data_IF_004942087668
#
_entry.id   IF_004942087668
#
_cell.length_a   1.000
_cell.length_b   1.000
_cell.length_c   1.000
_cell.angle_alpha   90.00
_cell.angle_beta   90.00
_cell.angle_gamma   90.00
#
_symmetry.space_group_name_H-M   'P 1'
#
loop_
_entity.id
_entity.type
_entity.pdbx_description
1 polymer ?
#
# COMPACT_ATOMS: atom_id res chain seq x y z
N UNK A 1 -10.72 16.60 5.56
CA UNK A 1 -9.53 15.79 5.82
C UNK A 1 -9.99 14.33 4.71
N UNK A 2 -8.82 14.63 4.10
CA UNK A 2 -9.28 13.33 2.86
C UNK A 2 -8.66 11.86 3.30
N UNK A 3 -9.37 10.76 2.88
CA UNK A 3 -9.23 9.34 3.36
C UNK A 3 -7.62 9.05 3.20
N UNK A 4 -7.16 8.09 3.91
CA UNK A 4 -5.67 7.55 4.01
C UNK A 4 -5.77 6.55 2.18
N UNK A 5 -4.30 6.89 1.74
CA UNK A 5 -4.44 5.38 0.43
C UNK A 5 -4.33 4.27 1.17
N UNK A 6 -4.78 3.41 0.86
CA UNK A 6 -4.73 2.02 1.62
C UNK A 6 -3.90 0.94 0.32
N UNK A 7 -2.75 0.54 1.11
CA UNK A 7 -2.17 -0.24 0.17
C UNK A 7 -2.36 -1.49 0.95
N UNK A 8 -2.95 -2.54 0.35
CA UNK A 8 -3.29 -3.95 0.98
C UNK A 8 -2.28 -4.94 0.31
N UNK A 9 -1.56 -5.80 1.28
CA UNK A 9 -0.92 -6.82 1.17
C UNK A 9 -1.72 -8.02 1.40
N UNK A 10 -1.83 -8.85 0.57
CA UNK A 10 -1.97 -9.83 0.74
C UNK A 10 -1.38 -11.00 1.51
N UNK A 11 -1.48 -12.90 2.08
CA UNK A 11 -0.67 -13.49 2.47
C UNK A 11 0.29 -13.87 1.33
N UNK A 12 -0.26 -14.29 -0.16
CA UNK A 12 0.16 -14.53 -0.93
C UNK A 12 1.53 -13.36 -1.34
N UNK A 13 1.30 -12.17 -0.83
CA UNK A 13 2.34 -11.21 -1.75
C UNK A 13 1.73 -10.47 -2.21
N UNK A 14 0.43 -10.34 -2.87
CA UNK A 14 -0.03 -10.15 -4.15
C UNK A 14 -0.63 -8.46 -3.27
N UNK A 15 -0.58 -7.41 -3.94
CA UNK A 15 -0.32 -5.97 -3.75
C UNK A 15 -1.53 -5.38 -4.50
N UNK A 16 -2.60 -4.42 -3.63
CA UNK A 16 -3.77 -3.80 -4.20
C UNK A 16 -3.95 -2.58 -3.85
N UNK A 17 -4.18 -1.68 -4.83
CA UNK A 17 -4.83 -0.08 -4.05
C UNK A 17 -6.22 -0.04 -3.73
N UNK A 18 -6.56 0.69 -2.77
CA UNK A 18 -8.07 0.35 -2.16
C UNK A 18 -8.62 2.01 -2.95
N UNK A 19 -8.71 2.19 -4.11
CA UNK A 19 -9.27 3.34 -4.62
C UNK A 19 -9.96 2.56 -6.07
N UNK A 20 -11.25 3.16 -6.23
CA UNK A 20 -12.62 2.79 -6.62
C UNK A 20 -11.72 2.11 -8.18
N UNK A 21 -11.32 3.04 -8.91
CA UNK A 21 -10.90 2.40 -10.26
C UNK A 21 -10.08 0.81 -9.90
N UNK A 22 -9.60 0.80 -8.86
CA UNK A 22 -8.30 -0.53 -9.05
C UNK A 22 -9.29 -1.40 -8.14
N UNK A 23 -10.13 -0.92 -7.26
CA UNK A 23 -10.82 -2.47 -6.58
C UNK A 23 -10.36 -3.70 -6.89
N UNK A 24 -10.08 -4.41 -6.48
CA UNK A 24 -10.04 -5.57 -6.69
C UNK A 24 -8.74 -6.08 -7.77
N UNK A 25 -7.92 -5.49 -8.52
CA UNK A 25 -6.90 -5.86 -8.90
C UNK A 25 -5.44 -5.97 -8.45
N UNK A 26 -4.94 -6.96 -8.49
CA UNK A 26 -3.82 -7.29 -8.10
C UNK A 26 -2.51 -6.49 -9.01
N UNK A 27 -2.03 -5.29 -8.72
CA UNK A 27 -0.98 -4.83 -9.15
C UNK A 27 0.63 -5.45 -9.11
N UNK A 28 1.48 -5.24 -9.94
CA UNK A 28 2.78 -4.85 -10.33
C UNK A 28 3.43 -3.91 -9.63
N UNK A 29 4.76 -4.18 -8.98
CA UNK A 29 5.40 -3.04 -8.36
C UNK A 29 5.65 -1.75 -9.06
N UNK A 30 5.69 -2.05 -10.43
CA UNK A 30 5.63 -1.12 -11.73
C UNK A 30 4.22 -0.34 -11.60
N UNK A 31 3.12 -0.90 -11.95
CA UNK A 31 1.84 -0.65 -11.25
C UNK A 31 1.33 0.65 -9.87
N UNK A 32 2.04 -0.28 -9.12
CA UNK A 32 1.81 0.19 -7.74
C UNK A 32 2.50 1.70 -7.71
N UNK A 33 4.11 1.72 -8.20
CA UNK A 33 4.92 3.32 -8.75
C UNK A 33 4.11 4.06 -9.12
N UNK A 34 3.61 3.82 -10.41
CA UNK A 34 3.00 4.43 -11.43
C UNK A 34 1.62 5.30 -10.60
N UNK A 35 0.84 4.77 -9.81
CA UNK A 35 -0.52 4.70 -9.15
C UNK A 35 -0.55 5.72 -8.54
N UNK A 36 0.98 5.19 -7.10
CA UNK A 36 1.10 6.29 -6.25
C UNK A 36 1.68 7.20 -6.50
N UNK A 37 2.32 7.61 -7.28
CA UNK A 37 3.58 8.51 -7.54
C UNK A 37 2.46 9.52 -8.08
N UNK A 38 1.56 9.18 -8.98
CA UNK A 38 0.15 10.15 -9.30
C UNK A 38 -0.05 10.88 -8.87
N UNK A 39 -1.01 10.01 -7.32
CA UNK A 39 -1.57 9.93 -6.07
C UNK A 39 -0.66 11.51 -5.36
N UNK A 40 0.13 10.98 -4.75
CA UNK A 40 1.54 11.62 -4.13
C UNK A 40 1.03 12.95 -5.05
N UNK A 41 1.84 13.07 -5.84
CA UNK A 41 2.02 14.22 -6.92
C UNK A 41 0.95 15.47 -7.05
N UNK A 42 -0.69 15.05 -6.82
CA UNK A 42 -1.53 15.38 -6.49
C UNK A 42 -1.81 15.95 -5.13
N UNK A 43 -1.34 15.15 -4.12
CA UNK A 43 -1.68 15.47 -3.11
C UNK A 43 -0.46 15.19 -2.00
N UNK A 44 0.86 16.18 -1.75
CA UNK A 44 1.90 15.25 -1.16
C UNK A 44 2.05 15.57 -0.10
N UNK A 45 0.71 16.01 0.38
CA UNK A 45 0.52 15.65 2.15
C UNK A 45 -0.17 14.05 2.63
N UNK A 46 -0.96 13.42 1.55
CA UNK A 46 -1.31 12.14 1.59
C UNK A 46 -0.84 10.90 2.37
N UNK A 47 -1.89 10.83 2.85
CA UNK A 47 -1.70 9.86 4.09
C UNK A 47 -1.69 8.01 3.24
N UNK A 48 -0.55 7.32 3.66
CA UNK A 48 -0.40 6.13 2.89
C UNK A 48 -0.25 4.97 4.35
N UNK A 49 -1.71 4.55 4.18
CA UNK A 49 -1.02 2.86 4.96
C UNK A 49 -1.12 1.66 4.54
N UNK A 50 0.03 0.88 5.06
CA UNK A 50 -0.35 -0.58 4.52
C UNK A 50 -1.25 -1.38 5.41
N UNK A 51 -2.25 -1.89 4.93
CA UNK A 51 -2.83 -3.20 5.63
C UNK A 51 -2.23 -4.37 5.26
N UNK A 52 -1.51 -5.38 5.87
CA UNK A 52 -1.25 -6.33 5.17
C UNK A 52 -1.66 -7.39 6.33
N UNK A 53 -2.03 -8.74 5.26
CA UNK A 53 -2.45 -10.35 6.10
C UNK A 53 -1.28 -10.32 7.10
N UNK A 54 -1.98 -10.80 8.33
CA UNK A 54 -1.52 -11.04 9.50
C UNK A 54 -0.10 -12.37 9.32
N UNK A 55 -0.49 -12.94 7.99
CA UNK A 55 0.70 -14.38 7.43
C UNK A 55 1.16 -13.66 6.36
N UNK A 56 1.40 -12.67 6.05
CA UNK A 56 2.44 -11.39 5.29
C UNK A 56 3.35 -11.73 5.83
N UNK A 57 4.49 -12.45 4.71
CA UNK A 57 5.62 -12.50 5.31
C UNK A 57 6.59 -11.10 5.43
N UNK A 58 7.40 -10.93 6.52
CA UNK A 58 7.67 -9.34 6.82
C UNK A 58 8.05 -8.44 5.94
N UNK A 59 9.78 -9.53 5.32
CA UNK A 59 10.07 -9.19 3.65
C UNK A 59 9.54 -8.55 3.10
N UNK A 60 8.17 -8.82 2.66
CA UNK A 60 7.38 -8.25 1.41
C UNK A 60 6.91 -7.09 1.82
N UNK A 61 6.72 -6.64 3.24
CA UNK A 61 5.52 -5.86 3.97
C UNK A 61 7.38 -4.38 3.89
N UNK A 62 8.28 -4.68 4.39
CA UNK A 62 8.95 -4.03 4.22
C UNK A 62 9.70 -3.32 2.42
N UNK A 63 9.48 -4.33 1.78
CA UNK A 63 9.82 -4.36 -0.15
C UNK A 63 8.95 -2.94 -0.15
N UNK A 64 7.57 -3.17 0.16
CA UNK A 64 6.32 -2.53 -0.53
C UNK A 64 6.84 -0.83 0.11
N UNK A 65 7.06 -0.96 1.77
CA UNK A 65 7.55 0.16 2.36
C UNK A 65 8.39 1.06 1.92
N UNK A 66 9.37 0.26 1.75
CA UNK A 66 10.83 1.34 1.06
C UNK A 66 10.15 1.57 0.13
N UNK A 67 9.84 1.03 -1.00
CA UNK A 67 8.93 1.94 -2.34
C UNK A 67 8.36 2.90 -2.04
N UNK A 68 7.16 2.47 -1.48
CA UNK A 68 6.61 4.28 -1.15
C UNK A 68 7.15 5.08 -0.57
N UNK A 69 8.63 4.51 0.48
CA UNK A 69 9.06 6.07 0.99
C UNK A 69 9.80 6.48 -0.59
N UNK A 70 10.54 6.05 -1.17
CA UNK A 70 11.24 5.87 -2.47
C UNK A 70 10.64 6.82 -3.10
N UNK A 71 8.97 7.05 -3.52
CA UNK A 71 8.13 8.04 -3.91
C UNK A 71 7.78 8.99 -3.11
N UNK A 72 8.45 9.59 -2.14
CA UNK A 72 8.09 10.65 -1.40
C UNK A 72 6.78 10.55 -0.07
N UNK A 73 6.16 9.08 0.02
CA UNK A 73 5.41 8.72 1.45
C UNK A 73 5.83 9.08 2.52
N UNK A 74 5.64 9.94 3.54
CA UNK A 74 5.95 9.78 4.74
C UNK A 74 4.63 9.68 5.44
N UNK A 75 5.07 9.19 6.86
CA UNK A 75 4.81 8.66 8.05
C UNK A 75 3.67 7.44 7.63
N UNK A 76 4.16 6.43 7.10
CA UNK A 76 3.48 5.36 6.27
C UNK A 76 2.93 4.54 8.07
N UNK A 77 1.44 4.68 7.89
CA UNK A 77 1.10 3.61 8.75
C UNK A 77 0.77 2.19 7.97
N UNK A 78 1.03 1.24 9.43
CA UNK A 78 1.05 0.05 9.49
C UNK A 78 -0.07 -0.80 10.22
N UNK A 79 -0.94 -1.27 9.44
CA UNK A 79 -2.09 -2.21 9.77
C UNK A 79 -1.73 -3.71 9.67
N UNK A 80 -2.26 -4.35 10.73
CA UNK A 80 -1.74 -6.06 10.39
C UNK A 80 -3.01 -6.44 10.64
N UNK A 81 -3.49 -7.35 9.63
CA UNK A 81 -4.70 -8.08 9.65
C UNK A 81 -4.86 -9.22 10.43
N UNK A 82 -4.80 -9.55 11.83
CA UNK A 82 -4.29 -10.95 12.27
C UNK A 82 -5.79 -11.92 11.77
N UNK A 83 -5.02 -12.78 11.58
CA UNK A 83 -5.98 -14.13 11.11
C UNK A 83 -7.31 -14.58 12.06
N UNK A 84 -8.17 -15.54 11.64
CA UNK A 84 -9.14 -15.77 12.94
C UNK A 84 -8.63 -16.73 13.26
N UNK A 85 -8.64 -17.25 14.75
CA UNK A 85 -8.67 -18.06 15.61
C UNK A 85 -9.35 -18.94 15.65
#
# INVERSE_FOLDING_TARGET
>A
SSEPLIVSIKDTGSVYLEVESLLGQELSLDQLNQNVSKLLDADPSLQVVIRGDGRVEYEKVMVIMAQLQSMGAKDIGLITKEPLQ
#
